data_IF_217079152988
#
_entry.id   IF_217079152988
#
_cell.length_a   1.000
_cell.length_b   1.000
_cell.length_c   1.000
_cell.angle_alpha   90.00
_cell.angle_beta   90.00
_cell.angle_gamma   90.00
#
_symmetry.space_group_name_H-M   'P 1'
#
loop_
_entity.id
_entity.type
_entity.pdbx_description
1 polymer ?
#
# COMPACT_ATOMS: atom_id res chain seq x y z
N UNK A 1 -25.28 -2.97 -15.60
CA UNK A 1 -23.95 -3.56 -15.88
C UNK A 1 -22.80 -2.70 -16.02
N UNK A 2 -22.44 -2.00 -14.72
CA UNK A 2 -22.06 -0.75 -14.53
C UNK A 2 -20.41 -1.09 -14.25
N UNK A 3 -19.90 -2.41 -13.49
CA UNK A 3 -19.62 -2.79 -12.37
C UNK A 3 -17.89 -3.24 -12.43
N UNK A 4 -17.92 -4.07 -14.18
CA UNK A 4 -16.44 -4.34 -15.18
C UNK A 4 -16.05 -2.91 -15.49
N UNK A 5 -16.22 -2.06 -15.50
CA UNK A 5 -16.12 -0.82 -16.72
C UNK A 5 -14.74 -0.06 -15.55
N UNK A 6 -14.96 -0.20 -14.06
CA UNK A 6 -13.97 0.50 -13.02
C UNK A 6 -12.91 -0.83 -12.85
N UNK A 7 -13.10 -1.81 -12.98
CA UNK A 7 -12.09 -2.76 -12.86
C UNK A 7 -10.72 -2.65 -14.05
N UNK A 8 -11.12 -1.71 -15.18
CA UNK A 8 -10.34 -1.44 -16.48
C UNK A 8 -9.21 -0.84 -16.14
N UNK A 9 -9.13 0.31 -14.80
CA UNK A 9 -7.94 1.09 -14.83
C UNK A 9 -6.95 0.00 -14.57
N UNK A 10 -6.42 -0.55 -15.01
CA UNK A 10 -5.28 -1.50 -15.44
C UNK A 10 -4.38 -1.45 -14.07
N UNK A 11 -4.70 -1.66 -12.69
CA UNK A 11 -4.03 -2.33 -11.31
C UNK A 11 -3.48 -3.45 -11.85
N UNK A 12 -2.45 -3.45 -11.62
CA UNK A 12 -1.60 -5.46 -12.18
C UNK A 12 -2.04 -6.16 -10.55
N UNK A 13 -2.68 -7.52 -10.90
CA UNK A 13 -2.88 -7.99 -9.35
C UNK A 13 -1.79 -8.49 -9.09
N UNK A 14 -1.30 -8.34 -7.66
CA UNK A 14 -0.23 -8.66 -7.36
C UNK A 14 -0.50 -9.56 -5.85
N UNK A 15 0.73 -10.57 -5.88
CA UNK A 15 0.90 -11.48 -4.58
C UNK A 15 2.02 -11.23 -3.53
N UNK A 16 1.70 -10.61 -2.42
CA UNK A 16 2.84 -10.04 -1.50
C UNK A 16 3.22 -10.60 -0.44
N UNK A 17 4.21 -10.47 0.13
CA UNK A 17 4.21 -10.85 1.82
C UNK A 17 4.52 -9.45 2.57
N UNK A 18 3.46 -9.82 3.43
CA UNK A 18 3.22 -9.05 4.80
C UNK A 18 4.40 -9.20 5.96
N UNK A 19 4.67 -8.39 6.35
CA UNK A 19 5.38 -8.52 7.82
C UNK A 19 4.35 -7.86 8.84
N UNK A 20 3.57 -8.36 9.86
CA UNK A 20 3.37 -7.80 10.89
C UNK A 20 3.74 -7.24 12.25
N UNK A 21 4.22 -6.25 12.66
CA UNK A 21 4.74 -5.73 13.32
C UNK A 21 4.35 -5.65 14.78
N UNK A 22 2.99 -5.19 14.83
CA UNK A 22 2.61 -4.43 15.79
C UNK A 22 0.73 -4.97 15.33
N UNK A 23 -0.22 -4.80 16.51
CA UNK A 23 -1.80 -5.13 16.49
C UNK A 23 -2.71 -4.05 15.55
N UNK A 24 -3.20 -4.16 14.84
CA UNK A 24 -4.03 -3.54 14.08
C UNK A 24 -3.89 -4.17 12.72
N UNK A 25 -3.84 -3.41 11.62
CA UNK A 25 -3.94 -3.23 10.12
C UNK A 25 -4.83 -4.73 9.53
N UNK A 26 -5.89 -4.62 10.07
CA UNK A 26 -7.14 -5.95 10.33
C UNK A 26 -7.78 -5.79 9.00
N UNK A 27 -7.47 -4.89 7.80
CA UNK A 27 -7.67 -5.02 6.30
C UNK A 27 -7.10 -6.06 5.68
N UNK A 28 -5.66 -5.63 6.24
CA UNK A 28 -4.55 -6.45 5.93
C UNK A 28 -4.35 -8.03 6.39
N UNK A 29 -4.74 -8.00 7.27
CA UNK A 29 -4.31 -9.02 8.59
C UNK A 29 -5.70 -10.42 7.90
N UNK A 30 -6.69 -9.62 7.42
CA UNK A 30 -7.78 -10.38 7.32
C UNK A 30 -7.74 -11.04 5.31
N UNK A 31 -6.77 -10.24 4.97
CA UNK A 31 -6.74 -11.09 3.85
C UNK A 31 -5.29 -11.39 3.30
N UNK A 32 -4.64 -12.28 4.72
CA UNK A 32 -3.54 -12.46 4.75
C UNK A 32 -3.44 -13.76 4.92
N UNK A 33 -2.72 -15.00 4.29
CA UNK A 33 -2.35 -16.17 5.15
C UNK A 33 -1.87 -15.86 6.55
N UNK A 34 -1.44 -17.28 7.31
CA UNK A 34 -0.49 -17.64 8.70
C UNK A 34 0.94 -16.99 8.53
N UNK A 35 1.10 -17.06 6.77
CA UNK A 35 2.57 -17.13 6.85
C UNK A 35 3.26 -15.44 6.11
N UNK A 36 2.24 -14.56 5.98
CA UNK A 36 1.69 -12.97 6.07
C UNK A 36 1.60 -13.12 4.41
N UNK A 37 1.33 -13.74 3.72
CA UNK A 37 1.31 -13.78 2.03
C UNK A 37 -0.10 -12.75 1.76
N UNK A 38 -0.66 -11.88 1.02
CA UNK A 38 -1.62 -11.28 0.82
C UNK A 38 -1.76 -11.65 -1.50
N UNK A 39 -2.72 -11.90 -1.25
CA UNK A 39 -2.61 -11.84 -2.79
C UNK A 39 -3.70 -12.82 -3.47
N UNK A 40 -4.41 -13.29 -5.04
CA UNK A 40 -4.21 -11.99 -6.05
C UNK A 40 -4.81 -10.61 -5.26
N UNK A 41 -4.47 -9.38 -4.93
CA UNK A 41 -5.06 -8.23 -4.57
C UNK A 41 -4.55 -7.26 -6.15
N UNK A 42 -5.17 -6.04 -5.89
CA UNK A 42 -4.97 -4.90 -6.42
C UNK A 42 -3.61 -4.12 -6.47
N UNK A 43 -2.62 -4.07 -7.33
CA UNK A 43 -1.34 -3.40 -6.70
C UNK A 43 -1.16 -2.10 -5.91
N UNK A 44 -2.33 -1.09 -6.97
CA UNK A 44 -2.55 0.25 -6.03
C UNK A 44 -2.96 -0.07 -4.70
N UNK A 45 -4.05 -0.35 -4.32
CA UNK A 45 -4.74 -0.77 -3.43
C UNK A 45 -3.77 -1.64 -2.27
N UNK A 46 -3.13 -2.41 -2.03
CA UNK A 46 -2.12 -2.78 -1.61
C UNK A 46 -0.78 -1.86 -0.89
N UNK A 47 -0.74 -1.31 -1.74
CA UNK A 47 0.26 -0.23 -1.44
C UNK A 47 -0.04 0.91 -0.90
N UNK A 48 -1.21 1.69 -1.03
CA UNK A 48 -1.72 2.55 -0.48
C UNK A 48 -2.04 2.45 0.62
N UNK A 49 -2.93 1.13 1.01
CA UNK A 49 -3.17 0.95 2.44
C UNK A 49 -1.95 0.50 3.33
N UNK A 50 -0.90 -0.41 2.77
CA UNK A 50 0.11 -0.69 3.57
C UNK A 50 1.17 0.70 3.85
N UNK A 51 1.05 1.64 2.88
CA UNK A 51 1.62 2.93 3.50
C UNK A 51 0.69 3.65 4.92
N UNK A 52 -0.59 3.49 4.53
CA UNK A 52 -1.24 3.42 5.74
C UNK A 52 -0.86 3.38 6.59
N UNK A 53 -1.23 1.98 6.94
CA UNK A 53 -0.12 1.40 8.44
C UNK A 53 0.50 1.37 8.43
N UNK A 54 1.53 1.84 7.77
CA UNK A 54 3.21 2.39 8.73
C UNK A 54 3.41 3.28 9.86
N UNK A 55 4.37 2.63 10.54
CA UNK A 55 5.13 1.23 10.45
C UNK A 55 4.69 0.32 10.95
N UNK A 56 3.62 -0.14 11.21
CA UNK A 56 2.67 -1.78 12.03
C UNK A 56 2.83 -2.61 11.00
N UNK A 57 2.84 -2.58 9.63
CA UNK A 57 3.12 -3.10 8.45
C UNK A 57 4.04 -2.82 7.20
N UNK A 58 5.06 -4.03 6.84
CA UNK A 58 6.05 -3.91 6.29
C UNK A 58 5.23 -4.62 5.13
N UNK A 59 5.69 -4.28 3.80
CA UNK A 59 5.40 -4.99 2.57
C UNK A 59 6.92 -6.00 2.46
N UNK A 60 7.84 -6.98 2.57
CA UNK A 60 8.85 -7.53 1.97
C UNK A 60 9.35 -8.07 1.00
N UNK A 61 7.75 -8.38 0.33
CA UNK A 61 8.11 -8.96 -1.09
C UNK A 61 7.13 -8.99 -1.89
N UNK A 62 7.44 -8.57 -3.30
CA UNK A 62 8.40 -8.92 -4.49
C UNK A 62 8.78 -7.43 -4.10
N UNK A 63 10.35 -6.84 -4.26
CA UNK A 63 11.17 -5.86 -4.64
C UNK A 63 10.65 -4.87 -4.96
N UNK A 64 9.95 -5.08 -6.32
CA UNK A 64 9.52 -3.56 -6.75
C UNK A 64 7.95 -3.27 -6.19
N UNK A 65 6.93 -4.05 -5.45
CA UNK A 65 5.76 -3.49 -4.50
C UNK A 65 6.67 -2.88 -3.21
N UNK A 66 7.64 -3.22 -2.84
CA UNK A 66 8.43 -2.92 -1.39
C UNK A 66 8.99 -1.63 -2.18
N UNK A 67 9.73 -1.11 -3.19
CA UNK A 67 10.22 -0.07 -4.11
C UNK A 67 8.52 1.06 -3.86
N UNK A 68 7.43 0.49 -4.46
CA UNK A 68 6.64 1.42 -4.32
C UNK A 68 5.95 2.59 -3.15
N UNK A 69 6.16 1.00 -2.36
CA UNK A 69 5.43 1.69 -0.64
C UNK A 69 6.41 2.46 -0.37
N UNK A 70 7.84 2.77 -0.29
CA UNK A 70 9.20 3.10 -0.06
C UNK A 70 8.63 4.89 -0.31
N UNK A 71 8.37 4.28 -2.17
CA UNK A 71 8.39 5.99 -2.61
C UNK A 71 7.10 6.46 -2.26
N UNK A 72 6.50 6.36 -2.07
CA UNK A 72 4.79 6.57 -1.37
C UNK A 72 5.52 7.02 -0.19
N UNK A 73 5.76 6.56 0.63
CA UNK A 73 5.96 7.04 2.20
C UNK A 73 6.91 8.26 2.52
N UNK A 74 7.95 8.32 1.16
CA UNK A 74 9.13 8.59 0.92
C UNK A 74 8.61 10.37 0.59
N UNK A 75 7.29 10.44 -0.28
CA UNK A 75 7.02 11.66 -0.87
C UNK A 75 6.12 11.79 0.00
N UNK A 76 5.47 11.06 0.91
CA UNK A 76 4.51 11.81 1.67
C UNK A 76 5.51 12.57 3.06
N UNK A 77 6.48 12.13 3.33
CA UNK A 77 7.46 12.58 4.32
C UNK A 77 7.56 13.86 3.68
N UNK A 78 8.36 14.15 2.49
CA UNK A 78 8.79 15.29 1.92
C UNK A 78 7.56 16.49 1.60
N UNK A 79 6.64 16.66 1.96
CA UNK A 79 5.76 17.76 2.34
C UNK A 79 4.80 17.26 0.76
N UNK A 80 4.25 16.74 0.98
CA UNK A 80 2.61 17.04 -0.27
C UNK A 80 2.90 18.32 -0.50
N UNK A 81 2.64 18.87 -1.69
CA UNK A 81 2.24 20.48 -2.62
C UNK A 81 1.11 20.93 -1.70
N UNK A 82 1.72 21.46 -0.65
CA UNK A 82 1.63 22.67 0.52
C UNK A 82 2.31 23.61 0.52
N UNK A 83 2.80 24.45 -0.83
CA UNK A 83 3.64 25.65 -0.35
C UNK A 83 3.59 26.33 1.01
N UNK A 84 4.10 25.92 1.98
CA UNK A 84 4.03 26.78 3.07
C UNK A 84 3.87 28.60 2.41
N UNK A 85 2.96 29.31 1.99
CA UNK A 85 3.24 30.57 1.30
C UNK A 85 2.96 31.49 2.90
N UNK A 86 3.98 31.83 3.15
CA UNK A 86 4.73 32.48 3.86
C UNK A 86 4.44 33.43 2.59
N UNK A 87 3.82 34.85 2.86
CA UNK A 87 4.52 35.98 2.57
C UNK A 87 3.41 37.12 3.07
N UNK A 88 3.10 38.44 3.15
CA UNK A 88 4.54 38.79 4.32
C UNK A 88 4.15 39.59 5.35
#
# INVERSE_FOLDING_TARGET
QLITAGLSSAGQVVRARLQFLEPGAWELRSQSDDDGWIGPVDRTWLVRTAAAYAPKVLVVEPEDVVREVVDTLATAAAGGPYPLGGQP
#
